data_IF_171082629716
#
_entry.id   IF_171082629716
#
_cell.length_a   1.000
_cell.length_b   1.000
_cell.length_c   1.000
_cell.angle_alpha   90.00
_cell.angle_beta   90.00
_cell.angle_gamma   90.00
#
_symmetry.space_group_name_H-M   'P 1'
#
loop_
_entity.id
_entity.type
_entity.pdbx_description
1 polymer ?
#
# COMPACT_ATOMS: atom_id res chain seq x y z
N UNK A 1 -6.75 23.20 -10.63
CA UNK A 1 -5.53 23.45 -10.38
C UNK A 1 -4.59 22.16 -10.23
N UNK A 2 -3.20 21.69 -10.98
CA UNK A 2 -2.42 20.88 -10.88
C UNK A 2 -1.38 20.81 -9.81
N UNK A 3 -2.11 19.72 -8.93
CA UNK A 3 -1.22 19.96 -7.47
C UNK A 3 0.21 19.83 -7.87
N UNK A 4 1.48 20.55 -7.70
CA UNK A 4 2.83 20.18 -7.77
C UNK A 4 3.14 18.92 -6.51
N UNK A 5 3.31 18.11 -7.14
CA UNK A 5 3.63 17.22 -5.89
C UNK A 5 5.29 16.83 -5.31
N UNK A 6 6.13 17.69 -6.24
CA UNK A 6 7.54 18.36 -5.72
C UNK A 6 7.30 19.59 -4.61
N UNK A 7 6.34 19.86 -4.31
CA UNK A 7 5.94 20.96 -3.48
C UNK A 7 6.50 19.80 -2.05
N UNK A 8 7.45 21.13 -1.30
CA UNK A 8 8.10 20.74 0.28
C UNK A 8 6.77 20.30 1.37
N UNK A 9 5.68 21.15 0.73
CA UNK A 9 4.30 21.54 2.05
C UNK A 9 3.81 20.10 1.74
N UNK A 10 4.33 19.21 0.69
CA UNK A 10 3.18 17.84 0.26
C UNK A 10 4.34 16.44 0.36
N UNK A 11 5.17 16.84 1.11
CA UNK A 11 6.33 15.65 1.23
C UNK A 11 5.22 14.92 1.89
N UNK A 12 4.64 14.96 2.98
CA UNK A 12 3.41 13.83 3.82
C UNK A 12 2.60 13.17 2.83
N UNK A 13 1.99 14.03 1.66
CA UNK A 13 1.24 13.28 0.76
C UNK A 13 1.91 12.26 0.42
N UNK A 14 3.09 12.35 -0.42
CA UNK A 14 4.14 11.36 -1.16
C UNK A 14 4.16 9.99 -0.20
N UNK A 15 4.33 10.07 1.05
CA UNK A 15 4.35 9.36 2.00
C UNK A 15 2.92 8.44 2.14
N UNK A 16 2.32 9.15 2.66
CA UNK A 16 0.76 8.79 2.25
C UNK A 16 0.21 8.20 0.98
N UNK A 17 0.50 8.82 -0.18
CA UNK A 17 0.48 7.89 -1.30
C UNK A 17 1.02 6.60 -1.45
N UNK A 18 2.78 6.36 -1.10
CA UNK A 18 3.61 5.81 -0.67
C UNK A 18 2.60 4.04 -0.14
N UNK A 19 1.78 4.75 1.23
CA UNK A 19 1.25 3.89 2.06
C UNK A 19 0.17 2.89 1.68
N UNK A 20 -0.78 4.11 0.72
CA UNK A 20 -1.96 3.86 0.39
C UNK A 20 -2.08 2.78 -0.87
N UNK A 21 -1.10 3.11 -1.69
CA UNK A 21 -1.18 2.32 -2.88
C UNK A 21 -0.13 1.15 -2.72
N UNK A 22 0.40 0.60 -1.31
CA UNK A 22 0.81 -0.65 -1.36
C UNK A 22 -0.39 -1.83 -2.09
N UNK A 23 0.50 -2.97 -2.44
CA UNK A 23 -0.37 -3.81 -2.60
C UNK A 23 0.12 -4.96 -1.61
N UNK A 24 -1.36 -5.61 -0.99
CA UNK A 24 -1.64 -5.93 0.36
C UNK A 24 -1.90 -7.68 -0.23
N UNK A 25 -2.72 -7.65 -1.54
CA UNK A 25 -2.97 -9.12 -1.63
C UNK A 25 -4.65 -9.13 -1.75
N UNK A 26 -5.47 -7.66 -1.39
CA UNK A 26 -6.83 -8.00 -1.10
C UNK A 26 -7.20 -6.91 -2.37
N UNK A 27 -8.15 -7.27 -3.19
CA UNK A 27 -8.65 -6.55 -4.61
C UNK A 27 -9.65 -5.60 -4.13
N UNK A 28 -10.39 -5.78 -2.59
CA UNK A 28 -11.04 -4.42 -2.11
C UNK A 28 -10.25 -3.69 -1.24
N UNK A 29 -9.13 -3.66 -0.97
CA UNK A 29 -8.19 -2.39 -0.79
C UNK A 29 -6.79 -2.35 -1.62
N UNK A 30 -6.68 -3.41 -2.75
CA UNK A 30 -5.53 -2.93 -3.66
C UNK A 30 -6.09 -2.07 -4.84
N UNK A 31 -5.83 -0.67 -5.12
CA UNK A 31 -5.48 0.12 -6.17
C UNK A 31 -5.67 -0.70 -7.33
N UNK A 32 -6.24 -0.60 -8.31
CA UNK A 32 -5.97 -1.21 -9.71
C UNK A 32 -4.50 -0.67 -10.27
N UNK A 33 -3.74 -1.85 -11.31
CA UNK A 33 -2.48 -1.58 -11.78
C UNK A 33 -2.42 -0.58 -12.53
N UNK A 34 -3.30 -0.08 -13.03
CA UNK A 34 -2.56 1.05 -13.96
C UNK A 34 -3.06 2.86 -13.08
N UNK A 35 -3.48 2.73 -12.36
CA UNK A 35 -3.53 3.15 -11.45
C UNK A 35 -2.54 3.53 -10.61
N UNK A 36 -1.53 2.09 -9.92
CA UNK A 36 -0.99 2.01 -8.88
C UNK A 36 0.61 2.87 -10.02
N UNK A 37 0.55 1.80 -11.48
CA UNK A 37 1.48 3.29 -12.07
C UNK A 37 1.43 4.39 -12.28
N UNK A 38 0.03 4.86 -12.21
CA UNK A 38 0.44 6.59 -12.42
C UNK A 38 1.16 7.06 -11.25
N UNK A 39 0.11 6.71 -10.20
CA UNK A 39 0.65 7.00 -8.91
C UNK A 39 2.11 6.83 -8.54
N UNK A 40 3.06 6.08 -8.87
CA UNK A 40 4.16 5.62 -8.96
C UNK A 40 5.27 7.01 -10.11
N UNK A 41 4.60 7.02 -11.21
CA UNK A 41 5.37 7.70 -12.41
C UNK A 41 4.80 9.71 -11.60
N UNK A 42 3.55 9.56 -11.32
CA UNK A 42 3.78 11.18 -9.91
C UNK A 42 4.52 11.18 -9.21
N UNK A 43 5.10 10.05 -8.21
CA UNK A 43 6.04 10.22 -7.21
C UNK A 43 7.59 10.53 -7.45
N UNK A 44 7.85 9.61 -9.01
CA UNK A 44 8.90 9.62 -9.47
C UNK A 44 9.57 10.95 -10.20
N UNK A 45 8.21 11.51 -10.97
CA UNK A 45 9.02 12.77 -11.09
C UNK A 45 8.90 14.24 -10.25
N UNK A 46 8.07 13.92 -9.22
CA UNK A 46 8.32 14.44 -7.75
C UNK A 46 9.13 14.76 -7.08
N UNK A 47 10.42 13.50 -7.33
CA UNK A 47 11.95 13.56 -7.23
C UNK A 47 11.78 11.94 -5.95
N UNK A 48 11.04 11.42 -6.00
CA UNK A 48 11.02 10.12 -5.10
C UNK A 48 12.04 9.16 -5.71
N UNK A 49 12.97 8.29 -5.24
CA UNK A 49 13.56 7.51 -6.08
C UNK A 49 12.91 5.94 -6.20
N UNK A 50 13.44 5.80 -7.22
CA UNK A 50 12.68 4.71 -7.99
C UNK A 50 12.73 3.27 -7.27
N UNK A 51 13.69 3.00 -6.18
CA UNK A 51 13.58 2.00 -5.22
C UNK A 51 12.40 1.78 -4.36
N UNK A 52 11.81 3.46 -3.95
CA UNK A 52 11.02 3.19 -3.11
C UNK A 52 9.84 3.05 -3.48
N UNK A 53 9.53 3.51 -4.87
CA UNK A 53 8.61 3.44 -5.43
C UNK A 53 8.16 1.64 -6.40
N UNK A 54 9.31 1.23 -6.88
CA UNK A 54 8.92 0.05 -6.96
C UNK A 54 8.15 -0.80 -5.87
N UNK A 55 7.67 -0.60 -5.00
CA UNK A 55 7.51 -1.13 -3.82
C UNK A 55 5.83 -0.97 -4.03
N UNK A 56 5.40 0.14 -4.70
CA UNK A 56 3.78 0.28 -5.17
C UNK A 56 3.58 -0.67 -6.35
N UNK A 57 4.74 -1.25 -7.29
CA UNK A 57 4.49 -1.53 -8.21
C UNK A 57 4.36 -3.20 -7.85
N UNK A 58 5.50 -3.53 -7.10
CA UNK A 58 5.56 -4.73 -6.81
C UNK A 58 4.94 -5.46 -5.68
N UNK A 59 4.19 -6.77 -5.74
CA UNK A 59 3.59 -7.18 -4.83
C UNK A 59 4.94 -7.28 -3.21
N UNK A 60 4.05 -7.04 -2.25
CA UNK A 60 5.20 -6.90 -0.56
C UNK A 60 4.16 -7.71 0.15
N UNK A 61 4.32 -9.16 0.04
CA UNK A 61 3.47 -9.54 1.33
C UNK A 61 3.49 -9.52 2.66
N UNK A 62 2.62 -9.23 3.11
CA UNK A 62 1.84 -8.27 4.03
C UNK A 62 2.08 -9.17 4.94
N UNK A 63 2.97 -9.31 5.66
CA UNK A 63 2.70 -10.85 6.89
C UNK A 63 2.24 -10.46 7.76
N UNK A 64 1.76 -11.15 8.30
CA UNK A 64 0.30 -11.34 9.58
C UNK A 64 0.36 -10.23 10.59
N UNK A 65 1.84 -10.16 11.15
CA UNK A 65 2.37 -9.12 11.53
C UNK A 65 1.70 -7.23 11.16
N UNK A 66 2.04 -6.88 9.97
CA UNK A 66 1.84 -5.68 9.28
C UNK A 66 -0.14 -5.62 9.01
N UNK A 67 -0.43 -6.60 8.88
CA UNK A 67 -2.14 -6.33 8.73
C UNK A 67 -2.97 -5.96 10.12
N UNK A 68 -2.34 -5.65 11.47
CA UNK A 68 -2.87 -5.38 12.56
C UNK A 68 -2.56 -3.64 12.23
N UNK A 69 -1.67 -3.67 11.12
CA UNK A 69 -1.50 -1.90 11.31
C UNK A 69 -2.31 -1.21 10.06
N UNK A 70 -3.02 -2.31 9.23
CA UNK A 70 -3.56 -1.87 8.29
C UNK A 70 -5.12 -1.04 8.71
N UNK A 71 -5.56 -1.64 10.33
CA UNK A 71 -6.61 -1.30 10.67
C UNK A 71 -7.00 -0.75 11.94
N UNK A 72 -5.85 0.24 12.02
CA UNK A 72 -5.27 1.52 12.97
C UNK A 72 -5.89 1.43 13.83
N UNK A 73 -6.10 -0.02 14.58
CA UNK A 73 -6.11 -0.73 15.99
C UNK A 73 -5.21 -1.65 16.36
N UNK A 74 -4.46 -1.95 17.41
CA UNK A 74 -3.80 -3.33 17.89
C UNK A 74 -5.23 -4.26 17.74
N UNK A 75 -4.71 -5.05 18.06
CA UNK A 75 -5.71 -6.41 18.08
C UNK A 75 -5.50 -6.85 19.38
N UNK A 76 -6.60 -6.48 20.41
CA UNK A 76 -6.37 -7.09 21.40
C UNK A 76 -5.51 -8.19 21.87
N UNK A 77 -5.54 -8.52 23.31
CA UNK A 77 -4.55 -9.72 23.80
C UNK A 77 -4.97 -11.05 23.06
N UNK A 78 -5.41 -11.87 23.34
CA UNK A 78 -6.26 -13.01 22.98
C UNK A 78 -7.27 -13.38 21.16
N UNK A 79 -6.85 -12.52 20.40
CA UNK A 79 -7.31 -12.59 19.22
C UNK A 79 -6.32 -12.80 18.22
N UNK A 80 -6.49 -14.54 17.85
CA UNK A 80 -5.75 -14.81 16.89
C UNK A 80 -6.60 -14.58 15.59
N UNK A 81 -5.88 -13.54 14.25
CA UNK A 81 -6.59 -14.03 12.95
C UNK A 81 -6.78 -15.17 12.40
N UNK A 82 -8.11 -16.21 12.43
CA UNK A 82 -7.44 -17.88 11.55
C UNK A 82 -7.17 -17.41 10.29
N UNK A 83 -6.40 -18.95 10.55
CA UNK A 83 -5.95 -19.45 8.61
C UNK A 83 -7.50 -19.13 8.00
N UNK A 84 -7.50 -18.43 6.75
CA UNK A 84 -8.82 -18.45 5.82
C UNK A 84 -8.92 -19.80 5.21
N UNK A 85 -10.01 -19.93 5.52
CA UNK A 85 -10.36 -21.22 5.18
C UNK A 85 -10.33 -21.16 3.14
N UNK A 86 -9.08 -22.17 2.92
CA UNK A 86 -9.13 -22.45 1.25
C UNK A 86 -9.75 -23.90 1.37
N UNK A 87 -11.27 -23.60 0.94
CA UNK A 87 -12.33 -24.51 1.04
C UNK A 87 -12.21 -24.56 -0.52
N UNK A 88 -11.36 -26.36 -1.00
CA UNK A 88 -12.18 -26.46 -2.40
C UNK A 88 -11.29 -28.41 -2.51
N UNK A 89 -11.11 -29.28 -2.48
CA UNK A 89 -12.56 -29.87 -2.97
C UNK A 89 -11.48 -30.75 -3.62
N UNK A 90 -11.43 -32.02 -3.78
CA UNK A 90 -10.54 -33.57 -4.01
C UNK A 90 -9.58 -34.03 -4.01
#
# INVERSE_FOLDING_TARGET
RDFDWADPELLELQNLFLRAARVVGDRSLDVPAPLRTLIAGKLERAGVAPLRTAKVKAFVAVGRSDRASLYGEALPPGLVLGPGQDDAGG
#
